data_IF_821253731258
#
_entry.id   IF_821253731258
#
_cell.length_a   1.000
_cell.length_b   1.000
_cell.length_c   1.000
_cell.angle_alpha   90.00
_cell.angle_beta   90.00
_cell.angle_gamma   90.00
#
_symmetry.space_group_name_H-M   'P 1'
#
loop_
_entity.id
_entity.type
_entity.pdbx_description
1 polymer ?
#
# COMPACT_ATOMS: atom_id res chain seq x y z
N UNK A 1 -27.33 -11.95 7.36
CA UNK A 1 -27.40 -10.43 7.68
C UNK A 1 -26.54 -8.85 6.79
N UNK A 2 -25.45 -8.53 6.93
CA UNK A 2 -24.63 -7.75 6.79
C UNK A 2 -24.43 -7.55 5.19
N UNK A 3 -24.56 -8.34 4.37
CA UNK A 3 -24.31 -9.09 3.12
C UNK A 3 -25.38 -9.05 2.42
N UNK A 4 -26.85 -9.27 2.72
CA UNK A 4 -28.45 -9.49 2.79
C UNK A 4 -28.56 -8.44 2.21
N UNK A 5 -27.84 -6.98 3.38
CA UNK A 5 -28.28 -5.44 3.20
C UNK A 5 -27.25 -4.77 2.24
N UNK A 6 -26.41 -5.21 1.80
CA UNK A 6 -25.25 -4.64 1.21
C UNK A 6 -25.60 -4.62 -0.02
N UNK A 7 -26.06 -6.10 -0.55
CA UNK A 7 -26.02 -6.61 -1.72
C UNK A 7 -27.40 -6.43 -2.76
N UNK A 8 -28.69 -5.71 -2.01
CA UNK A 8 -29.66 -5.66 -2.65
C UNK A 8 -30.26 -6.59 -2.74
N UNK A 9 -30.45 -7.90 -2.49
CA UNK A 9 -30.48 -9.24 -2.93
C UNK A 9 -31.89 -9.06 -3.32
N UNK A 10 -32.49 -8.83 -4.61
CA UNK A 10 -33.75 -8.63 -5.28
C UNK A 10 -34.34 -9.85 -6.11
N UNK A 11 -33.36 -11.06 -6.30
CA UNK A 11 -34.18 -11.46 -7.40
C UNK A 11 -33.17 -12.91 -6.91
N UNK A 12 -34.24 -14.44 -7.65
CA UNK A 12 -33.64 -15.92 -7.06
C UNK A 12 -32.54 -16.24 -8.00
N UNK A 13 -32.48 -15.44 -9.31
CA UNK A 13 -31.03 -15.31 -10.38
C UNK A 13 -29.69 -15.08 -8.96
N UNK A 14 -29.52 -13.76 -8.60
CA UNK A 14 -28.86 -13.53 -7.17
C UNK A 14 -28.50 -13.98 -6.30
N UNK A 15 -29.91 -15.02 -5.53
CA UNK A 15 -29.59 -15.74 -4.58
C UNK A 15 -28.80 -17.11 -4.91
N UNK A 16 -29.21 -17.60 -6.11
CA UNK A 16 -28.80 -18.83 -6.63
C UNK A 16 -27.52 -18.46 -6.79
N UNK A 17 -27.04 -17.46 -8.04
CA UNK A 17 -25.47 -16.66 -7.85
C UNK A 17 -24.69 -16.62 -6.58
N UNK A 18 -25.07 -16.46 -5.53
CA UNK A 18 -24.23 -16.31 -4.09
C UNK A 18 -24.12 -17.77 -3.51
N UNK A 19 -25.18 -19.05 -3.80
CA UNK A 19 -24.89 -20.86 -3.62
C UNK A 19 -24.00 -21.00 -4.79
N UNK A 20 -23.36 -20.75 -5.86
CA UNK A 20 -22.23 -21.09 -5.87
C UNK A 20 -21.56 -20.61 -5.57
N UNK A 21 -20.34 -21.78 -5.14
CA UNK A 21 -19.20 -21.31 -3.85
C UNK A 21 -17.99 -20.32 -4.65
N UNK A 22 -17.81 -20.24 -5.82
CA UNK A 22 -16.75 -19.63 -6.72
C UNK A 22 -17.20 -18.42 -6.84
N UNK A 23 -18.46 -18.38 -7.83
CA UNK A 23 -18.95 -17.19 -7.80
C UNK A 23 -18.77 -16.15 -6.36
N UNK A 24 -19.91 -16.65 -5.66
CA UNK A 24 -19.75 -16.21 -4.10
C UNK A 24 -17.98 -15.66 -3.30
N UNK A 25 -16.86 -16.26 -3.85
CA UNK A 25 -15.59 -15.99 -3.71
C UNK A 25 -15.02 -14.90 -4.54
N UNK A 26 -15.57 -14.58 -5.82
CA UNK A 26 -15.11 -13.67 -6.61
C UNK A 26 -16.03 -12.84 -6.78
N UNK A 27 -16.83 -12.50 -6.06
CA UNK A 27 -18.07 -11.56 -5.65
C UNK A 27 -17.48 -10.73 -4.14
N UNK A 28 -16.98 -11.78 -3.01
CA UNK A 28 -16.26 -11.44 -2.06
C UNK A 28 -14.94 -10.82 -1.74
N UNK A 29 -14.30 -11.25 -3.01
CA UNK A 29 -12.61 -10.30 -3.45
C UNK A 29 -12.95 -8.96 -4.08
N UNK A 30 -14.09 -9.19 -5.33
CA UNK A 30 -14.08 -7.62 -5.26
C UNK A 30 -14.77 -6.71 -4.38
N UNK A 31 -15.82 -6.77 -3.88
CA UNK A 31 -15.81 -6.42 -2.90
C UNK A 31 -15.19 -5.79 -1.58
N UNK A 32 -14.21 -6.87 -1.28
CA UNK A 32 -12.60 -6.49 -0.21
C UNK A 32 -12.11 -5.25 -0.89
N UNK A 33 -11.73 -5.73 -2.38
CA UNK A 33 -10.83 -4.52 -3.14
C UNK A 33 -11.59 -3.34 -2.89
N UNK A 34 -12.67 -3.32 -3.43
CA UNK A 34 -13.36 -2.24 -3.33
C UNK A 34 -13.69 -1.47 -2.10
N UNK A 35 -13.83 -2.32 -0.59
CA UNK A 35 -13.72 -2.15 0.89
C UNK A 35 -11.97 -1.30 0.85
N UNK A 36 -10.99 -1.73 0.54
CA UNK A 36 -10.01 -1.97 1.05
C UNK A 36 -9.13 -0.05 -0.27
N UNK A 37 -9.79 0.66 -0.73
CA UNK A 37 -9.51 2.05 -1.20
C UNK A 37 -9.87 2.85 -0.01
N UNK A 38 -10.47 2.60 0.61
CA UNK A 38 -10.31 3.62 2.02
C UNK A 38 -9.43 2.95 2.93
N UNK A 39 -8.81 3.75 3.47
CA UNK A 39 -7.06 3.81 3.79
C UNK A 39 -7.88 3.43 5.40
N UNK A 40 -8.55 4.03 6.15
CA UNK A 40 -9.03 3.33 7.30
C UNK A 40 -9.83 1.85 7.23
N UNK A 41 -10.56 1.56 6.64
CA UNK A 41 -10.81 0.31 6.49
C UNK A 41 -9.63 -0.57 6.24
N UNK A 42 -8.73 -0.69 5.11
CA UNK A 42 -7.74 -1.48 4.82
C UNK A 42 -6.62 -1.67 6.16
N UNK A 43 -6.57 -0.28 7.00
CA UNK A 43 -5.43 -0.10 8.18
C UNK A 43 -6.52 -1.06 8.97
N UNK A 44 -7.65 -1.03 9.40
CA UNK A 44 -8.64 -1.83 10.07
C UNK A 44 -8.62 -3.12 9.75
N UNK A 45 -9.03 -3.63 8.57
CA UNK A 45 -8.66 -4.83 8.33
C UNK A 45 -7.46 -5.79 8.72
N UNK A 46 -6.42 -5.15 8.02
CA UNK A 46 -5.06 -5.30 8.03
C UNK A 46 -4.80 -5.67 9.90
N UNK A 47 -5.09 -4.86 10.75
CA UNK A 47 -4.67 -4.71 12.16
C UNK A 47 -5.93 -5.92 12.89
N UNK A 48 -7.05 -6.32 12.34
CA UNK A 48 -7.42 -6.87 13.19
C UNK A 48 -8.15 -8.50 12.66
N UNK A 49 -7.70 -8.79 10.98
CA UNK A 49 -7.84 -9.43 10.52
C UNK A 49 -6.81 -10.22 10.14
N UNK A 50 -5.45 -9.27 9.76
CA UNK A 50 -4.32 -9.80 9.20
C UNK A 50 -4.89 -10.35 7.63
N UNK A 51 -5.62 -9.33 7.04
CA UNK A 51 -6.15 -10.22 5.43
C UNK A 51 -5.21 -10.48 4.73
N UNK A 52 -4.20 -9.35 4.52
CA UNK A 52 -2.99 -9.85 3.64
C UNK A 52 -2.39 -11.12 3.77
N UNK A 53 -1.75 -11.72 5.24
CA UNK A 53 -1.84 -13.11 5.49
C UNK A 53 -2.89 -14.36 5.05
N UNK A 54 -3.89 -13.79 5.11
CA UNK A 54 -4.87 -14.68 4.97
C UNK A 54 -4.91 -14.80 3.29
N UNK A 55 -4.95 -13.89 2.64
CA UNK A 55 -4.82 -14.01 1.24
C UNK A 55 -3.37 -14.45 0.69
N UNK A 56 -2.33 -14.21 1.27
CA UNK A 56 -1.08 -14.97 0.86
C UNK A 56 -1.58 -16.74 1.31
N UNK A 57 -2.05 -17.08 2.27
CA UNK A 57 -1.66 -17.96 2.53
C UNK A 57 -2.90 -18.32 1.53
N UNK A 58 -3.96 -18.06 1.28
CA UNK A 58 -4.83 -19.12 0.62
C UNK A 58 -4.25 -19.02 -1.44
N UNK A 59 -3.45 -17.96 -1.09
CA UNK A 59 -2.94 -18.45 -2.47
C UNK A 59 -1.62 -19.10 -2.94
N UNK A 60 -0.60 -19.45 -1.48
CA UNK A 60 0.21 -20.66 -1.37
C UNK A 60 -0.79 -21.92 -1.54
N UNK A 61 -1.97 -22.23 -1.08
CA UNK A 61 -2.74 -23.44 -0.73
C UNK A 61 -3.31 -23.78 -2.43
N UNK A 62 -3.15 -22.64 -2.89
CA UNK A 62 -3.42 -22.86 -4.43
C UNK A 62 -3.09 -22.75 -5.61
N UNK A 63 -2.25 -23.98 -5.20
CA UNK A 63 -1.10 -25.11 -6.35
C UNK A 63 -1.56 -26.25 -6.60
N UNK A 64 -0.94 -25.91 -8.01
CA UNK A 64 -1.52 -27.48 -8.87
C UNK A 64 0.04 -28.43 -7.78
N UNK A 65 -1.05 -29.69 -7.52
CA UNK A 65 -0.45 -30.76 -7.02
C UNK A 65 0.80 -31.25 -7.28
N UNK A 66 1.33 -30.79 -8.71
CA UNK A 66 2.54 -31.76 -9.23
C UNK A 66 3.32 -30.41 -9.29
N UNK A 67 3.47 -29.35 -9.41
CA UNK A 67 4.21 -27.76 -9.79
C UNK A 67 4.56 -27.19 -8.68
N UNK A 68 4.01 -27.02 -7.62
CA UNK A 68 3.98 -25.98 -6.68
C UNK A 68 3.95 -24.03 -7.42
N UNK A 69 3.33 -24.36 -8.58
CA UNK A 69 3.05 -23.38 -9.42
C UNK A 69 1.43 -23.37 -8.78
N UNK A 70 1.08 -21.40 -8.38
CA UNK A 70 -0.16 -21.45 -8.55
C UNK A 70 -0.90 -21.47 -9.75
N UNK A 71 -2.26 -21.63 -9.25
CA UNK A 71 -3.30 -22.27 -10.35
C UNK A 71 -3.89 -20.70 -10.78
N UNK A 72 -3.65 -20.68 -12.08
CA UNK A 72 -4.03 -19.42 -12.94
C UNK A 72 -6.05 -19.91 -12.89
N UNK A 73 -6.81 -18.81 -12.46
CA UNK A 73 -8.05 -18.79 -12.43
C UNK A 73 -8.76 -17.31 -11.89
N UNK A 74 -9.53 -17.15 -11.85
CA UNK A 74 -10.78 -16.12 -11.51
C UNK A 74 -10.74 -15.61 -9.85
N UNK A 75 -10.66 -16.44 -9.08
CA UNK A 75 -10.38 -16.40 -7.75
C UNK A 75 -8.92 -15.79 -7.32
N UNK A 76 -7.69 -17.12 -8.32
CA UNK A 76 -6.14 -16.39 -7.65
C UNK A 76 -5.65 -15.41 -8.52
N UNK A 77 -6.77 -14.45 -9.49
CA UNK A 77 -6.43 -13.29 -10.31
C UNK A 77 -6.84 -12.30 -9.40
N UNK A 78 -8.14 -12.36 -8.79
CA UNK A 78 -8.82 -11.33 -7.60
C UNK A 78 -7.93 -11.25 -6.66
N UNK A 79 -7.65 -12.36 -6.12
CA UNK A 79 -6.56 -12.59 -4.85
C UNK A 79 -5.44 -11.74 -5.44
N UNK A 80 -4.65 -11.97 -6.23
CA UNK A 80 -3.38 -11.62 -6.73
C UNK A 80 -3.82 -9.78 -6.95
N UNK A 81 -4.65 -9.53 -7.50
CA UNK A 81 -4.97 -8.55 -7.32
C UNK A 81 -4.84 -7.08 -6.14
N UNK A 82 -5.69 -7.84 -4.97
CA UNK A 82 -5.84 -7.47 -3.85
C UNK A 82 -4.63 -7.33 -2.95
N UNK A 83 -3.67 -8.08 -3.28
CA UNK A 83 -2.40 -8.36 -2.83
C UNK A 83 -1.32 -7.42 -2.83
N UNK A 84 -1.39 -7.05 -4.65
CA UNK A 84 -0.56 -6.03 -4.90
C UNK A 84 -1.19 -4.82 -4.68
N UNK A 85 -3.07 -4.53 -4.89
CA UNK A 85 -3.58 -3.16 -4.20
C UNK A 85 -3.23 -2.98 -2.42
N UNK A 86 -3.13 -4.03 -1.81
CA UNK A 86 -3.12 -3.27 -0.50
C UNK A 86 -1.33 -3.41 0.32
N UNK A 87 -0.63 -4.07 -0.82
CA UNK A 87 1.25 -4.13 0.02
C UNK A 87 2.00 -3.02 -0.90
N UNK A 88 1.80 -2.43 -2.27
CA UNK A 88 2.09 -1.51 -2.46
C UNK A 88 1.35 0.04 -2.35
N UNK A 89 1.85 0.76 -1.37
CA UNK A 89 2.14 2.47 -1.00
C UNK A 89 2.17 3.14 -2.05
N UNK A 90 1.48 3.75 -2.59
CA UNK A 90 1.75 4.65 -3.64
C UNK A 90 0.20 4.82 -4.70
N UNK A 91 0.70 5.73 -5.36
CA UNK A 91 -0.77 5.85 -6.37
C UNK A 91 -1.06 5.22 -7.45
N UNK A 92 -1.81 5.50 -8.64
CA UNK A 92 -1.90 5.00 -10.19
C UNK A 92 -0.49 5.05 -10.72
N UNK A 93 0.34 6.18 -10.33
CA UNK A 93 1.62 6.43 -11.10
C UNK A 93 2.61 5.68 -10.07
N UNK A 94 2.28 4.81 -9.45
CA UNK A 94 3.61 3.92 -8.57
C UNK A 94 4.16 2.56 -8.69
N UNK A 95 2.24 2.44 -8.96
CA UNK A 95 2.45 0.92 -9.51
C UNK A 95 1.49 0.34 -10.26
N UNK A 96 1.74 -0.90 -11.16
CA UNK A 96 0.58 -1.35 -11.70
C UNK A 96 0.10 -2.86 -11.33
N UNK A 97 -1.03 -2.16 -11.23
CA UNK A 97 -2.03 -3.23 -11.10
C UNK A 97 -2.26 -4.30 -12.04
N UNK A 98 -2.42 -5.54 -11.85
CA UNK A 98 -2.48 -6.63 -12.51
C UNK A 98 -4.03 -6.61 -13.16
N UNK A 99 -3.87 -7.06 -14.68
CA UNK A 99 -5.41 -7.56 -15.38
C UNK A 99 -6.37 -8.61 -14.55
N UNK A 100 -7.80 -7.99 -14.16
CA UNK A 100 -8.37 -9.34 -13.56
C UNK A 100 -9.38 -10.18 -14.21
N UNK A 101 -8.76 -10.45 -15.43
CA UNK A 101 -9.26 -11.06 -16.33
C UNK A 101 -8.07 -11.93 -17.19
N UNK A 102 -8.91 -12.91 -17.94
CA UNK A 102 -7.62 -13.79 -18.71
C UNK A 102 -7.65 -13.35 -20.11
N UNK A 103 -6.03 -13.60 -20.82
CA UNK A 103 -6.72 -13.27 -22.67
C UNK A 103 -7.04 -14.26 -22.97
N UNK A 104 -7.78 -14.20 -23.77
CA UNK A 104 -8.37 -15.74 -25.13
C UNK A 104 -8.09 -15.77 -26.01
N UNK A 105 -7.18 -15.19 -26.70
CA UNK A 105 -6.47 -15.48 -27.86
C UNK A 105 -4.89 -15.45 -27.94
N UNK A 106 -4.37 -15.63 -26.42
CA UNK A 106 -3.08 -15.59 -26.73
C UNK A 106 -2.24 -17.42 -26.02
N UNK A 107 -1.10 -17.46 -26.89
CA UNK A 107 -0.47 -18.72 -26.45
C UNK A 107 -0.07 -18.79 -24.43
N UNK A 108 -0.23 -17.45 -24.22
CA UNK A 108 0.20 -16.92 -22.74
C UNK A 108 -1.19 -16.58 -22.20
N UNK A 109 -1.89 -17.04 -21.54
CA UNK A 109 -3.49 -16.81 -21.06
C UNK A 109 -2.91 -15.83 -20.11
N UNK A 110 -1.78 -15.95 -18.93
CA UNK A 110 -1.43 -14.77 -18.37
C UNK A 110 -0.43 -14.12 -17.60
N UNK A 111 0.08 -12.85 -18.79
CA UNK A 111 1.54 -12.50 -18.30
C UNK A 111 2.29 -12.11 -16.82
N UNK A 112 1.10 -11.80 -15.99
CA UNK A 112 1.79 -11.53 -14.98
C UNK A 112 1.79 -12.76 -13.50
N UNK A 113 3.02 -12.35 -13.22
CA UNK A 113 3.12 -13.65 -12.07
C UNK A 113 2.49 -12.98 -10.61
N UNK A 114 1.43 -14.69 -10.51
CA UNK A 114 0.91 -14.28 -9.23
C UNK A 114 2.13 -14.93 -7.82
N UNK A 115 1.93 -14.21 -6.80
CA UNK A 115 2.34 -14.78 -5.62
C UNK A 115 2.05 -14.57 -3.90
N UNK A 116 2.98 -15.91 -3.39
CA UNK A 116 2.40 -15.79 -1.97
C UNK A 116 3.01 -15.64 -1.25
N UNK A 117 3.98 -14.93 -1.40
CA UNK A 117 4.80 -14.57 -0.55
C UNK A 117 5.46 -13.31 -0.91
N UNK A 118 5.60 -12.51 -0.25
CA UNK A 118 6.28 -11.23 -0.31
C UNK A 118 8.01 -11.38 -0.22
N UNK A 119 8.23 -10.44 -0.86
CA UNK A 119 7.95 -8.84 -1.50
C UNK A 119 7.30 -9.41 -2.95
N UNK A 120 6.90 -8.50 -3.30
CA UNK A 120 5.19 -8.40 -4.17
C UNK A 120 6.53 -8.15 -5.67
N UNK A 121 6.28 -9.27 -6.82
CA UNK A 121 7.10 -8.98 -7.63
C UNK A 121 7.15 -7.45 -8.48
N UNK A 122 8.73 -7.52 -8.86
CA UNK A 122 9.21 -6.20 -9.83
C UNK A 122 8.33 -5.51 -10.72
N UNK A 123 7.35 -7.02 -11.79
CA UNK A 123 6.54 -5.87 -12.17
C UNK A 123 5.42 -5.72 -11.93
N UNK A 124 5.37 -5.18 -11.09
CA UNK A 124 3.98 -4.87 -10.21
C UNK A 124 4.84 -3.13 -9.40
N UNK A 125 5.39 -2.97 -9.73
CA UNK A 125 6.53 -1.96 -9.07
C UNK A 125 6.74 -0.84 -10.38
N UNK A 126 6.91 0.38 -10.76
CA UNK A 126 7.34 0.99 -11.66
C UNK A 126 8.44 1.40 -11.67
N UNK A 127 9.42 1.61 -12.49
CA UNK A 127 10.65 1.90 -12.56
C UNK A 127 11.07 3.00 -12.36
N UNK A 128 11.63 3.77 -11.28
CA UNK A 128 12.32 4.83 -10.94
C UNK A 128 12.84 5.18 -11.95
N UNK A 129 12.39 6.29 -12.86
CA UNK A 129 13.18 7.00 -13.76
C UNK A 129 13.62 7.92 -12.73
N UNK A 130 14.95 7.57 -12.59
CA UNK A 130 16.08 8.76 -11.74
C UNK A 130 15.64 10.16 -12.40
N UNK A 131 14.85 11.20 -12.02
CA UNK A 131 14.86 12.31 -12.99
C UNK A 131 15.98 12.70 -12.41
N UNK A 132 16.99 13.16 -13.29
CA UNK A 132 18.17 13.70 -13.44
C UNK A 132 17.99 15.88 -13.40
N UNK A 133 16.88 15.80 -12.96
CA UNK A 133 16.34 17.02 -12.19
C UNK A 133 16.37 17.41 -10.81
N UNK A 134 16.69 16.42 -10.23
CA UNK A 134 17.22 16.79 -8.41
C UNK A 134 18.20 17.35 -8.81
N UNK A 135 19.18 17.71 -9.77
CA UNK A 135 20.27 18.54 -9.66
C UNK A 135 20.08 20.06 -9.83
N UNK A 136 19.05 20.51 -10.32
CA UNK A 136 18.97 21.76 -10.67
C UNK A 136 17.46 22.51 -10.19
N UNK A 137 16.86 22.10 -8.92
CA UNK A 137 16.22 22.93 -7.83
C UNK A 137 16.64 23.14 -6.73
N UNK A 138 17.14 24.29 -6.23
CA UNK A 138 18.30 24.83 -5.13
C UNK A 138 16.97 24.48 -4.16
N UNK A 139 15.52 24.20 -3.86
CA UNK A 139 15.12 24.47 -3.02
C UNK A 139 14.59 23.16 -2.46
N UNK A 140 14.76 21.88 -3.48
CA UNK A 140 14.80 20.62 -3.17
C UNK A 140 16.10 20.00 -2.73
N UNK A 141 17.32 20.68 -2.82
CA UNK A 141 18.57 20.35 -2.29
C UNK A 141 18.65 20.85 -0.82
N UNK A 142 17.83 21.76 -0.22
CA UNK A 142 17.81 21.90 1.02
C UNK A 142 17.31 21.07 2.01
N UNK A 143 16.45 20.37 1.28
CA UNK A 143 15.31 19.27 1.78
C UNK A 143 16.50 17.80 2.27
N UNK A 144 17.61 17.91 1.17
CA UNK A 144 18.26 16.59 2.09
C UNK A 144 19.80 17.17 2.76
N UNK A 145 20.01 16.56 3.94
CA UNK A 145 21.48 16.54 4.29
C UNK A 145 22.24 16.59 3.89
N UNK A 146 23.57 17.63 3.74
CA UNK A 146 24.72 17.54 3.40
C UNK A 146 25.49 16.08 3.59
N UNK A 147 25.88 15.29 2.41
CA UNK A 147 26.65 13.96 2.56
C UNK A 147 27.88 14.04 3.72
N UNK A 148 28.41 15.01 4.07
CA UNK A 148 29.02 14.87 4.82
C UNK A 148 29.11 15.28 6.40
N UNK A 149 27.40 15.60 6.79
CA UNK A 149 27.42 15.65 7.71
C UNK A 149 25.94 14.36 8.27
N UNK A 150 26.23 14.00 9.61
CA UNK A 150 25.05 12.95 9.83
C UNK A 150 23.78 14.03 9.86
N UNK A 151 22.73 13.91 9.79
CA UNK A 151 21.28 14.39 9.96
C UNK A 151 20.97 14.54 11.44
N UNK A 152 20.45 15.78 12.29
CA UNK A 152 20.29 15.86 13.30
C UNK A 152 18.61 16.27 13.65
N UNK A 153 18.36 16.35 14.99
CA UNK A 153 17.07 17.11 15.46
C UNK A 153 16.78 18.45 14.77
N UNK A 154 17.49 19.08 15.23
CA UNK A 154 17.97 20.65 14.45
C UNK A 154 17.74 20.76 12.81
N UNK A 155 18.59 20.14 11.68
CA UNK A 155 18.20 19.77 10.60
C UNK A 155 16.71 19.25 10.49
N UNK A 156 16.05 18.06 11.52
CA UNK A 156 14.57 18.01 10.79
C UNK A 156 13.56 18.99 11.22
N UNK A 157 13.65 19.78 12.28
CA UNK A 157 12.60 21.09 12.52
C UNK A 157 12.95 22.34 11.15
N UNK A 158 14.59 22.38 10.36
CA UNK A 158 14.54 23.50 9.79
C UNK A 158 13.86 22.58 8.13
N UNK A 159 14.28 21.77 8.28
CA UNK A 159 13.94 20.65 6.71
C UNK A 159 11.80 21.01 6.95
N UNK A 160 11.47 20.48 8.02
CA UNK A 160 10.08 20.29 8.21
C UNK A 160 9.52 21.29 7.53
N UNK A 161 10.24 23.23 8.14
CA UNK A 161 9.80 24.20 7.43
C UNK A 161 9.65 24.61 5.62
N UNK A 162 10.89 24.28 5.59
CA UNK A 162 11.03 24.16 3.93
C UNK A 162 10.36 22.91 3.46
N UNK A 163 9.52 22.00 3.86
CA UNK A 163 8.93 20.54 3.41
C UNK A 163 7.72 21.53 2.84
N UNK A 164 7.32 22.17 4.13
CA UNK A 164 5.53 22.54 4.35
C UNK A 164 5.28 23.96 3.65
N UNK A 165 6.40 24.43 3.74
CA UNK A 165 6.66 25.54 2.61
C UNK A 165 6.64 25.17 1.13
N UNK A 166 7.31 24.39 0.45
CA UNK A 166 7.42 23.85 -0.95
C UNK A 166 6.18 23.09 -0.79
N UNK A 167 5.55 21.95 -0.26
CA UNK A 167 4.38 21.67 -0.47
C UNK A 167 2.99 22.73 -0.73
N UNK A 168 3.01 23.62 0.49
CA UNK A 168 2.00 24.77 0.14
C UNK A 168 2.30 25.52 -0.83
N UNK A 169 3.46 26.02 -1.70
CA UNK A 169 3.88 27.03 -2.82
C UNK A 169 3.63 26.12 -4.02
N UNK A 170 4.59 24.65 -4.02
CA UNK A 170 4.63 24.39 -5.46
C UNK A 170 4.99 22.72 -5.16
N UNK A 171 3.45 22.00 -4.49
CA UNK A 171 3.34 20.43 -4.38
C UNK A 171 3.79 19.87 -5.30
N UNK A 172 3.68 20.19 -6.83
CA UNK A 172 4.22 19.72 -7.97
C UNK A 172 5.78 19.23 -8.45
N UNK A 173 6.17 19.97 -7.33
CA UNK A 173 7.85 20.11 -7.72
C UNK A 173 8.51 18.64 -6.82
N UNK A 174 7.46 18.00 -5.93
CA UNK A 174 8.11 17.30 -4.56
C UNK A 174 8.68 15.91 -5.36
N UNK A 175 9.47 15.59 -5.96
CA UNK A 175 9.98 14.32 -6.65
C UNK A 175 10.03 13.06 -5.60
N UNK A 176 9.59 12.11 -5.98
CA UNK A 176 9.45 10.49 -5.30
C UNK A 176 10.71 10.25 -4.81
N UNK A 177 12.14 10.46 -5.62
CA UNK A 177 13.20 10.08 -4.85
C UNK A 177 14.02 11.25 -4.11
N UNK A 178 13.44 12.26 -3.78
CA UNK A 178 14.03 13.37 -2.49
C UNK A 178 12.98 12.97 -1.40
N UNK A 179 11.66 12.40 -1.80
CA UNK A 179 10.45 12.24 -0.53
C UNK A 179 11.53 10.99 -0.18
N UNK A 180 11.64 9.62 -0.82
CA UNK A 180 12.27 8.80 -0.17
C UNK A 180 13.86 8.94 0.26
N UNK A 181 14.75 9.39 0.13
CA UNK A 181 15.82 10.11 0.71
C UNK A 181 15.68 10.65 1.97
N UNK A 182 14.85 11.35 2.28
CA UNK A 182 13.96 12.23 3.17
C UNK A 182 13.75 11.25 4.14
N UNK A 183 12.86 10.71 3.99
CA UNK A 183 12.26 9.54 4.81
C UNK A 183 13.02 9.02 5.29
N UNK A 184 14.03 8.13 4.61
CA UNK A 184 15.31 7.62 5.17
C UNK A 184 16.16 8.45 6.33
N UNK A 185 16.35 9.78 5.54
CA UNK A 185 17.24 10.49 6.78
C UNK A 185 16.70 10.85 7.97
N UNK A 186 14.99 10.82 7.93
CA UNK A 186 14.19 11.16 8.69
C UNK A 186 14.21 10.00 9.68
N UNK A 187 13.43 8.98 8.94
CA UNK A 187 14.12 7.39 9.92
C UNK A 187 15.07 7.45 11.09
N UNK A 188 16.31 7.68 10.67
CA UNK A 188 17.74 8.03 10.92
C UNK A 188 17.56 8.52 12.03
N UNK A 189 17.66 10.21 12.23
CA UNK A 189 17.04 10.58 13.00
C UNK A 189 16.05 10.62 14.19
N UNK A 190 15.14 9.80 13.82
CA UNK A 190 14.20 9.30 14.84
C UNK A 190 14.95 8.05 15.77
N UNK A 191 15.47 7.73 14.67
CA UNK A 191 15.55 6.38 15.66
C UNK A 191 16.40 6.56 16.32
N UNK A 192 17.89 7.79 16.14
CA UNK A 192 19.20 7.50 17.16
C UNK A 192 18.56 8.95 18.46
N UNK A 193 17.18 9.21 18.22
CA UNK A 193 17.16 10.22 19.06
C UNK A 193 15.72 9.34 20.19
N UNK A 194 15.44 8.13 19.93
CA UNK A 194 14.14 7.34 20.74
C UNK A 194 15.37 6.79 20.99
N UNK A 195 15.61 6.92 22.58
CA UNK A 195 15.61 5.90 23.67
C UNK A 195 14.64 6.37 24.57
N UNK A 196 13.25 7.01 24.07
CA UNK A 196 12.61 7.23 24.97
C UNK A 196 11.18 7.41 24.52
N UNK A 197 10.91 8.37 23.39
CA UNK A 197 10.29 8.76 23.53
C UNK A 197 8.88 9.79 22.47
N UNK A 198 8.90 8.51 21.13
CA UNK A 198 7.92 8.39 19.79
C UNK A 198 6.90 8.69 20.51
N UNK A 199 5.88 8.44 22.00
CA UNK A 199 4.86 9.34 21.67
C UNK A 199 4.47 10.61 21.89
N UNK A 200 5.39 11.54 22.64
CA UNK A 200 5.09 12.52 22.88
C UNK A 200 4.85 13.28 21.65
N UNK A 201 5.96 12.68 21.03
CA UNK A 201 6.46 14.16 19.30
C UNK A 201 5.07 14.00 18.76
N UNK A 202 4.58 13.14 18.08
CA UNK A 202 3.27 13.08 17.30
C UNK A 202 2.00 14.28 18.22
N UNK A 203 1.93 13.93 19.14
CA UNK A 203 1.08 14.83 19.52
C UNK A 203 1.46 16.39 19.50
N UNK A 204 2.39 16.40 19.49
CA UNK A 204 2.69 17.41 19.59
C UNK A 204 3.37 18.52 17.95
N UNK A 205 3.28 17.10 17.11
CA UNK A 205 3.30 17.78 15.45
C UNK A 205 1.33 17.78 14.92
N UNK A 206 1.18 17.44 15.51
CA UNK A 206 -0.57 17.33 15.15
C UNK A 206 -1.35 17.77 16.18
N UNK A 207 -1.50 18.55 16.48
CA UNK A 207 -2.93 19.02 18.00
C UNK A 207 -3.79 19.01 17.68
N UNK A 208 -4.48 18.39 16.46
CA UNK A 208 -6.17 18.26 15.76
C UNK A 208 -6.27 16.89 15.58
N UNK A 209 -5.57 15.91 16.16
CA UNK A 209 -5.92 14.07 16.29
C UNK A 209 -6.89 13.76 16.58
N UNK A 210 -8.16 13.49 16.57
CA UNK A 210 -8.87 13.11 17.27
C UNK A 210 -8.60 11.81 17.85
N UNK A 211 -8.70 11.31 19.37
CA UNK A 211 -8.54 10.57 19.58
C UNK A 211 -8.39 9.15 19.05
N UNK A 212 -9.12 8.88 18.46
CA UNK A 212 -8.87 7.64 17.63
C UNK A 212 -8.02 7.59 16.31
N UNK A 213 -7.80 8.84 15.99
CA UNK A 213 -6.37 8.60 15.22
C UNK A 213 -4.82 8.68 15.83
N UNK A 214 -5.32 9.05 16.95
CA UNK A 214 -3.67 9.05 18.05
C UNK A 214 -4.02 7.92 18.68
N UNK A 215 -4.52 7.24 18.42
CA UNK A 215 -4.90 5.27 19.14
C UNK A 215 -4.39 4.51 17.86
N UNK A 216 -4.97 4.97 16.97
CA UNK A 216 -4.00 4.18 15.38
C UNK A 216 -2.97 4.23 15.13
N UNK A 217 -2.38 5.48 15.28
CA UNK A 217 -0.86 5.88 15.01
C UNK A 217 -0.05 4.51 15.88
N UNK A 218 -0.38 5.29 17.50
CA UNK A 218 0.14 4.46 18.40
C UNK A 218 0.11 2.80 18.59
N UNK A 219 -0.96 2.03 17.86
CA UNK A 219 -1.14 0.61 17.47
C UNK A 219 0.06 0.26 15.87
N UNK A 220 0.26 1.27 15.23
CA UNK A 220 0.95 1.11 14.25
C UNK A 220 2.50 1.31 14.44
N UNK A 221 2.99 1.80 15.45
CA UNK A 221 4.81 1.94 15.93
C UNK A 221 5.19 0.77 17.06
N UNK A 222 4.31 -0.09 17.04
CA UNK A 222 4.28 -1.08 17.85
C UNK A 222 4.48 -2.71 17.39
#
# INVERSE_FOLDING_TARGET
ELIDRIVLIDSSAKIHSLFNYDESHIFGLRFLSDLIYSLDICLLLQAQYQFQELLLKAQEQHTSHNSSTIIIDMISLERNYILVQSFLVGGPTERQLPPRTLQQDSDNVYSYPLFSKYPVPDVYTLPITKSTQLKDDPDLLKLLPDQDVPPSMEWLTEMQEVFCNILSTKPQHIQRTVNQQLLEQTILVLLESTSTEVSQTISDFCPNLSPQQLHGITLAIR
#
